data_IF_128219430719
#
_entry.id   IF_128219430719
#
_cell.length_a   1.000
_cell.length_b   1.000
_cell.length_c   1.000
_cell.angle_alpha   90.00
_cell.angle_beta   90.00
_cell.angle_gamma   90.00
#
_symmetry.space_group_name_H-M   'P 1'
#
loop_
_entity.id
_entity.type
_entity.pdbx_description
1 polymer ?
#
# COMPACT_ATOMS: atom_id res chain seq x y z
N UNK A 1 -8.15 46.62 21.04
CA UNK A 1 -8.08 45.70 20.57
C UNK A 1 -7.78 45.66 18.72
N UNK A 2 -8.93 46.51 18.33
CA UNK A 2 -8.73 46.78 16.40
C UNK A 2 -7.73 47.38 16.18
N UNK A 3 -6.87 48.33 17.06
CA UNK A 3 -5.45 49.17 16.65
C UNK A 3 -4.62 48.56 16.55
N UNK A 4 -4.37 47.35 17.70
CA UNK A 4 -3.56 46.46 17.66
C UNK A 4 -3.41 45.22 16.52
N UNK A 5 -4.48 44.73 16.57
CA UNK A 5 -4.41 44.05 15.19
C UNK A 5 -4.22 44.30 13.96
N UNK A 6 -4.30 45.82 13.68
CA UNK A 6 -3.77 46.68 12.50
C UNK A 6 -2.78 47.22 12.59
N UNK A 7 -2.10 47.30 13.41
CA UNK A 7 -0.50 47.76 13.29
C UNK A 7 0.13 46.14 12.98
N UNK A 8 -0.23 45.35 13.68
CA UNK A 8 0.76 44.06 13.45
C UNK A 8 0.37 43.68 11.61
N UNK A 9 -1.01 43.98 10.98
CA UNK A 9 -0.91 43.00 9.78
C UNK A 9 -2.50 43.80 9.54
N UNK A 10 -2.47 44.54 8.37
CA UNK A 10 -3.94 44.83 7.53
C UNK A 10 -4.55 43.30 7.34
N UNK A 11 -4.10 42.69 6.33
CA UNK A 11 -4.35 41.48 5.88
C UNK A 11 -5.31 40.73 6.92
N UNK A 12 -4.43 40.54 8.23
CA UNK A 12 -5.41 39.85 9.57
C UNK A 12 -6.59 40.78 9.71
N UNK A 13 -6.28 41.91 9.93
CA UNK A 13 -7.91 42.94 10.36
C UNK A 13 -8.24 42.66 9.24
N UNK A 14 -8.45 42.71 7.90
CA UNK A 14 -10.17 42.39 7.53
C UNK A 14 -9.79 40.79 6.96
N UNK A 15 -9.03 40.12 7.63
CA UNK A 15 -9.73 38.16 7.47
C UNK A 15 -11.10 38.26 8.91
N UNK A 16 -10.65 38.98 9.67
CA UNK A 16 -11.38 39.05 10.82
C UNK A 16 -12.95 40.12 10.63
N UNK A 17 -12.76 41.24 10.19
CA UNK A 17 -13.91 41.93 9.88
C UNK A 17 -15.03 41.48 8.49
N UNK A 18 -14.06 40.72 7.26
CA UNK A 18 -14.53 40.51 6.28
C UNK A 18 -15.01 39.17 6.60
N UNK A 19 -14.22 38.75 6.91
CA UNK A 19 -14.34 36.90 6.52
C UNK A 19 -14.86 36.09 5.77
N UNK A 20 -14.22 35.55 5.00
CA UNK A 20 -14.60 34.54 4.25
C UNK A 20 -15.13 33.11 4.44
N UNK A 21 -16.70 33.05 4.00
CA UNK A 21 -16.64 31.59 3.93
C UNK A 21 -15.92 30.55 3.57
N UNK A 22 -15.37 29.91 4.59
CA UNK A 22 -14.61 28.37 3.89
C UNK A 22 -15.32 27.92 3.30
N UNK A 23 -14.60 26.89 2.38
CA UNK A 23 -15.57 25.86 1.59
C UNK A 23 -16.05 24.97 2.23
N UNK A 24 -17.20 24.72 2.40
CA UNK A 24 -18.14 23.98 3.64
C UNK A 24 -18.27 22.88 2.58
N UNK A 25 -17.83 22.15 2.32
CA UNK A 25 -17.40 20.77 1.74
C UNK A 25 -17.12 19.62 3.13
N UNK A 26 -18.53 18.97 3.94
CA UNK A 26 -17.84 17.67 4.44
C UNK A 26 -18.35 17.24 2.98
N UNK A 27 -17.08 16.23 2.87
CA UNK A 27 -17.26 14.93 2.27
C UNK A 27 -15.75 14.20 2.58
N UNK A 28 -16.28 12.90 3.52
CA UNK A 28 -15.26 12.10 4.28
C UNK A 28 -14.48 11.48 3.12
N UNK A 29 -13.18 11.74 2.79
CA UNK A 29 -11.60 11.07 2.04
C UNK A 29 -10.86 12.27 2.65
N UNK A 30 -9.38 11.40 2.66
CA UNK A 30 -8.36 11.29 3.88
C UNK A 30 -7.71 12.91 2.81
N UNK A 31 -8.14 13.28 1.93
CA UNK A 31 -7.09 14.69 1.07
C UNK A 31 -7.95 15.67 0.30
N UNK A 32 -8.14 16.71 1.52
CA UNK A 32 -9.04 17.91 0.71
C UNK A 32 -7.69 18.47 -0.01
N UNK A 33 -7.49 18.47 -1.31
CA UNK A 33 -6.29 19.34 -1.72
C UNK A 33 -6.28 20.88 -2.12
N UNK A 34 -6.24 21.09 -0.79
CA UNK A 34 -6.38 22.76 -0.53
C UNK A 34 -5.45 23.51 -1.97
N UNK A 35 -5.61 24.72 -2.89
CA UNK A 35 -5.11 25.60 -3.37
C UNK A 35 -4.18 26.27 -2.18
N UNK A 36 -3.02 27.15 -3.15
CA UNK A 36 -2.38 27.55 -2.27
C UNK A 36 -2.85 28.40 -1.30
N UNK A 37 -3.77 29.45 -2.37
CA UNK A 37 -4.62 30.47 -1.68
C UNK A 37 -5.56 30.41 -0.31
N UNK A 38 -6.18 29.27 -0.38
CA UNK A 38 -7.10 28.43 0.52
C UNK A 38 -6.12 28.16 2.01
N UNK A 39 -4.66 27.87 1.32
CA UNK A 39 -3.86 27.60 2.93
C UNK A 39 -3.44 28.64 3.32
N UNK A 40 -3.10 29.57 2.52
CA UNK A 40 -2.56 30.92 3.35
C UNK A 40 -4.11 31.86 3.91
N UNK A 41 -4.90 31.34 3.26
CA UNK A 41 -6.35 31.81 4.39
C UNK A 41 -6.38 31.40 5.40
N UNK A 42 -6.51 29.82 5.68
CA UNK A 42 -6.41 29.05 6.52
C UNK A 42 -5.49 29.52 8.06
N UNK A 43 -3.92 29.73 7.22
CA UNK A 43 -3.21 29.84 8.14
C UNK A 43 -3.59 31.49 8.63
N UNK A 44 -4.59 32.65 7.96
CA UNK A 44 -4.28 33.94 8.22
C UNK A 44 -5.64 33.37 9.43
N UNK A 45 -6.96 32.88 9.69
CA UNK A 45 -7.98 32.69 10.16
C UNK A 45 -7.26 31.72 11.52
N UNK A 46 -6.21 30.85 11.75
CA UNK A 46 -5.69 30.46 12.62
C UNK A 46 -4.74 31.42 13.54
N UNK A 47 -3.99 32.22 12.82
CA UNK A 47 -3.37 33.17 13.54
C UNK A 47 -4.35 34.36 14.23
N UNK A 48 -5.47 34.81 13.51
CA UNK A 48 -6.02 35.66 14.27
C UNK A 48 -6.98 35.09 15.34
N UNK A 49 -7.76 34.11 15.30
CA UNK A 49 -8.08 32.96 16.18
C UNK A 49 -7.51 33.29 17.52
N UNK A 50 -5.74 32.52 17.20
CA UNK A 50 -5.32 32.73 18.36
C UNK A 50 -4.93 34.47 19.10
N UNK A 51 -4.12 35.33 18.35
CA UNK A 51 -4.04 36.19 19.17
C UNK A 51 -5.66 36.91 19.60
N UNK A 52 -6.88 36.27 18.73
CA UNK A 52 -7.99 36.99 19.56
C UNK A 52 -7.68 36.35 21.29
N UNK A 53 -7.98 34.92 21.33
CA UNK A 53 -7.62 34.00 22.09
C UNK A 53 -6.74 34.44 23.63
N UNK A 54 -5.68 35.21 22.51
CA UNK A 54 -4.68 35.51 23.86
C UNK A 54 -4.80 36.81 24.40
N UNK A 55 -5.46 37.76 23.95
CA UNK A 55 -6.16 38.87 24.34
C UNK A 55 -7.62 38.78 25.23
N UNK A 56 -8.55 37.85 25.47
CA UNK A 56 -9.29 37.57 25.78
C UNK A 56 -9.00 36.66 27.24
N UNK A 57 -10.10 37.23 28.29
CA UNK A 57 -10.08 36.90 29.68
C UNK A 57 -10.67 35.33 29.30
N UNK A 58 -10.26 34.26 30.64
CA UNK A 58 -11.06 33.21 30.98
C UNK A 58 -12.52 32.99 30.90
N UNK A 59 -13.49 33.96 31.06
CA UNK A 59 -14.58 33.90 31.50
C UNK A 59 -15.26 34.43 29.94
N UNK A 60 -14.79 35.40 29.15
CA UNK A 60 -14.97 35.48 27.52
C UNK A 60 -14.98 34.04 26.76
N UNK A 61 -13.33 33.81 26.93
CA UNK A 61 -13.20 32.46 25.86
C UNK A 61 -14.19 31.15 25.92
N UNK A 62 -14.92 30.74 27.20
CA UNK A 62 -15.54 29.56 27.17
C UNK A 62 -17.08 29.92 26.49
N UNK A 63 -17.22 30.82 25.96
CA UNK A 63 -18.31 30.92 25.15
C UNK A 63 -18.38 31.55 23.19
N UNK A 64 -16.49 31.52 23.06
CA UNK A 64 -15.94 32.01 21.78
C UNK A 64 -15.41 30.52 21.74
N UNK A 65 -15.09 29.50 22.40
CA UNK A 65 -14.65 28.82 22.30
C UNK A 65 -14.63 27.49 21.25
N UNK A 66 -16.31 27.63 20.84
CA UNK A 66 -17.36 27.10 20.22
C UNK A 66 -17.34 27.49 18.62
N UNK A 67 -16.77 29.00 18.34
CA UNK A 67 -16.40 29.56 16.88
C UNK A 67 -15.67 28.33 16.02
N UNK A 68 -15.74 29.00 14.60
CA UNK A 68 -14.58 28.18 13.60
C UNK A 68 -14.15 28.91 13.09
N UNK A 69 -14.73 30.73 13.05
CA UNK A 69 -13.66 31.16 12.23
C UNK A 69 -13.10 32.67 13.09
N UNK A 70 -12.45 33.21 12.73
CA UNK A 70 -12.00 34.86 13.51
C UNK A 70 -13.22 35.47 13.62
N UNK A 71 -13.84 35.47 12.28
CA UNK A 71 -14.76 36.79 12.22
C UNK A 71 -16.05 36.16 13.27
N UNK A 72 -16.71 35.01 13.25
CA UNK A 72 -17.44 34.16 13.84
C UNK A 72 -17.34 34.54 15.46
N UNK A 73 -15.72 35.11 15.63
CA UNK A 73 -15.35 35.23 16.91
C UNK A 73 -15.74 36.89 17.87
N UNK A 74 -14.96 37.61 16.55
CA UNK A 74 -15.28 39.25 16.32
C UNK A 74 -16.46 39.78 16.46
N UNK A 75 -17.84 39.08 15.98
CA UNK A 75 -19.39 39.48 15.50
C UNK A 75 -19.72 39.29 17.05
N UNK A 76 -19.71 37.61 17.50
CA UNK A 76 -20.29 37.23 19.09
C UNK A 76 -19.68 38.57 20.04
N UNK A 77 -18.26 38.89 19.96
CA UNK A 77 -17.79 39.56 21.06
C UNK A 77 -18.06 41.10 20.65
N UNK A 78 -18.46 41.50 19.62
CA UNK A 78 -19.48 42.64 19.39
C UNK A 78 -20.86 42.62 19.93
N UNK A 79 -21.64 41.76 19.92
CA UNK A 79 -22.94 41.25 20.40
C UNK A 79 -22.39 41.63 22.07
N UNK A 80 -21.31 40.56 22.54
CA UNK A 80 -21.63 40.94 24.05
C UNK A 80 -21.15 42.35 24.35
N UNK A 81 -20.37 43.29 24.06
CA UNK A 81 -20.39 44.56 24.36
C UNK A 81 -21.25 45.46 24.22
N UNK A 82 -22.10 44.91 23.23
CA UNK A 82 -22.89 46.14 23.09
C UNK A 82 -24.27 45.89 24.46
N UNK A 83 -24.69 44.35 24.40
CA UNK A 83 -25.87 44.37 25.81
C UNK A 83 -25.11 44.77 26.79
N UNK A 84 -23.95 44.47 27.58
CA UNK A 84 -23.35 45.01 28.59
C UNK A 84 -23.08 47.07 29.17
N UNK A 85 -23.09 47.64 27.55
CA UNK A 85 -23.06 48.60 27.75
C UNK A 85 -24.60 49.19 28.73
N UNK A 86 -25.73 48.99 28.69
CA UNK A 86 -26.89 48.90 29.18
C UNK A 86 -27.08 48.38 30.70
N UNK A 87 -26.64 47.59 31.14
CA UNK A 87 -26.58 47.07 32.10
C UNK A 87 -25.41 47.32 33.34
N UNK A 88 -24.33 47.32 32.89
CA UNK A 88 -22.91 47.68 33.64
C UNK A 88 -22.69 49.01 34.21
N UNK A 89 -22.94 50.05 33.58
CA UNK A 89 -22.81 51.42 33.86
C UNK A 89 -24.00 51.58 35.39
N UNK A 90 -24.98 51.00 35.57
CA UNK A 90 -25.81 50.95 36.71
C UNK A 90 -25.53 49.84 38.18
N UNK A 91 -24.70 48.92 37.47
CA UNK A 91 -23.84 47.89 38.26
C UNK A 91 -22.72 48.61 38.92
N UNK A 92 -21.79 49.04 38.51
CA UNK A 92 -20.28 49.83 38.81
C UNK A 92 -20.32 51.16 39.91
N UNK A 93 -21.55 51.65 39.44
CA UNK A 93 -22.13 53.04 40.50
C UNK A 93 -22.67 52.86 41.79
N UNK A 94 -23.16 51.53 42.30
CA UNK A 94 -23.40 51.13 43.77
C UNK A 94 -22.02 50.57 44.23
N UNK A 95 -21.19 49.58 43.07
CA UNK A 95 -20.46 48.59 44.41
C UNK A 95 -19.04 49.75 44.45
N UNK A 96 -19.48 51.39 44.43
CA UNK A 96 -18.21 52.05 45.07
C UNK A 96 -18.54 52.80 46.10
N UNK A 97 -20.01 52.48 46.68
CA UNK A 97 -20.45 53.26 48.06
C UNK A 97 -19.87 52.35 49.06
N UNK A 98 -19.64 51.25 49.17
CA UNK A 98 -19.79 50.44 50.09
C UNK A 98 -18.77 49.64 50.99
N UNK A 99 -17.83 49.51 50.61
CA UNK A 99 -16.81 48.91 51.16
C UNK A 99 -15.70 49.73 51.55
N UNK A 100 -15.75 50.43 52.86
CA UNK A 100 -14.44 50.89 53.73
C UNK A 100 -14.68 50.19 55.46
N UNK A 101 -14.18 48.92 55.54
CA UNK A 101 -13.85 48.43 56.99
C UNK A 101 -12.78 47.29 56.54
N UNK A 102 -11.74 47.32 56.79
CA UNK A 102 -11.35 46.20 57.85
C UNK A 102 -10.46 45.11 57.68
N UNK A 103 -8.93 45.00 57.05
CA UNK A 103 -8.04 44.32 57.97
C UNK A 103 -7.35 42.81 57.03
N UNK A 104 -7.06 43.25 55.77
CA UNK A 104 -5.84 42.24 55.44
C UNK A 104 -4.28 42.78 55.96
N UNK A 105 -3.59 42.36 56.72
CA UNK A 105 -2.82 41.80 57.06
C UNK A 105 -1.95 41.04 56.65
N UNK A 106 -1.36 41.34 55.06
CA UNK A 106 -0.87 41.07 54.10
C UNK A 106 0.74 40.88 54.32
N UNK A 107 1.26 39.46 54.90
CA UNK A 107 2.19 38.97 55.06
C UNK A 107 3.30 39.69 53.98
N UNK A 108 3.89 40.84 53.76
CA UNK A 108 4.40 41.19 52.04
C UNK A 108 5.55 41.13 53.02
N UNK A 109 6.32 40.18 52.29
CA UNK A 109 7.69 39.96 52.20
C UNK A 109 8.44 40.51 51.35
N UNK A 110 8.58 41.90 52.04
CA UNK A 110 9.30 43.06 51.45
C UNK A 110 11.00 42.58 51.16
N UNK A 111 11.07 41.96 49.90
CA UNK A 111 12.62 42.21 49.02
C UNK A 111 13.14 43.45 48.98
N UNK A 112 14.30 43.31 49.05
CA UNK A 112 15.21 44.41 49.03
C UNK A 112 15.65 44.74 47.45
N UNK A 113 15.87 45.74 47.09
CA UNK A 113 15.83 45.93 45.41
C UNK A 113 17.43 45.23 44.89
N UNK A 114 18.12 45.23 45.84
CA UNK A 114 19.60 44.74 45.59
C UNK A 114 19.08 43.00 45.42
N UNK A 115 18.30 42.36 46.42
CA UNK A 115 18.31 40.84 46.13
C UNK A 115 17.25 40.71 45.09
N UNK A 116 16.46 41.33 44.59
CA UNK A 116 15.20 41.62 43.17
C UNK A 116 16.47 41.55 42.01
N UNK A 117 17.72 42.70 41.88
CA UNK A 117 17.92 42.68 40.87
C UNK A 117 19.20 41.35 41.02
N UNK A 118 19.65 41.15 41.91
CA UNK A 118 20.39 39.72 41.63
C UNK A 118 19.71 38.79 41.49
N UNK A 119 18.47 38.33 41.70
CA UNK A 119 17.72 37.36 41.45
C UNK A 119 17.52 37.79 39.55
N UNK A 120 17.32 38.56 39.02
CA UNK A 120 17.17 38.79 37.91
C UNK A 120 18.25 38.64 36.99
N UNK A 121 19.60 39.33 37.36
CA UNK A 121 20.43 39.21 36.79
C UNK A 121 21.10 37.44 36.72
N UNK A 122 20.74 36.87 37.18
CA UNK A 122 21.36 35.12 37.06
C UNK A 122 20.03 34.22 36.47
N UNK A 123 18.89 34.72 36.64
CA UNK A 123 17.86 34.50 35.86
C UNK A 123 18.23 35.29 34.52
N UNK A 124 18.65 36.07 34.01
CA UNK A 124 19.15 36.61 32.74
C UNK A 124 20.25 35.70 32.47
N UNK A 125 21.26 35.32 32.83
CA UNK A 125 22.33 34.34 32.71
C UNK A 125 21.94 33.59 32.17
N UNK A 126 20.87 32.51 33.47
CA UNK A 126 20.38 31.32 32.42
C UNK A 126 19.33 31.08 31.36
N UNK A 127 19.22 32.20 31.37
CA UNK A 127 18.23 32.49 29.85
C UNK A 127 19.14 32.40 28.90
N UNK A 128 20.21 33.18 28.64
CA UNK A 128 20.93 33.29 27.63
C UNK A 128 22.32 32.23 26.91
N UNK A 129 22.25 31.10 28.36
CA UNK A 129 23.06 29.50 28.11
C UNK A 129 21.66 28.97 27.84
N UNK A 130 20.19 29.24 28.09
CA UNK A 130 19.30 28.07 27.51
C UNK A 130 19.00 28.32 25.64
N UNK A 131 19.11 29.72 25.59
CA UNK A 131 19.18 29.90 24.44
C UNK A 131 20.18 29.64 23.73
N UNK A 132 21.48 29.28 23.84
CA UNK A 132 22.83 28.93 23.45
C UNK A 132 22.41 27.75 23.14
N UNK A 133 21.69 26.88 23.84
CA UNK A 133 21.69 25.56 24.10
C UNK A 133 21.05 25.21 22.94
N UNK A 134 19.55 25.97 22.83
CA UNK A 134 18.31 25.82 21.74
C UNK A 134 19.10 25.98 20.54
N UNK A 135 19.69 26.62 20.44
CA UNK A 135 20.45 26.93 18.72
C UNK A 135 21.06 25.47 18.12
N UNK A 136 22.12 25.21 19.66
CA UNK A 136 23.03 23.85 18.87
C UNK A 136 21.56 22.69 18.79
N UNK A 137 20.96 22.26 19.57
CA UNK A 137 20.01 21.85 19.85
C UNK A 137 18.93 21.54 18.29
N UNK A 138 18.66 22.50 17.62
CA UNK A 138 17.95 23.09 16.62
C UNK A 138 18.56 22.88 15.08
N UNK A 139 20.21 22.87 15.15
CA UNK A 139 21.09 22.54 14.71
C UNK A 139 21.16 21.15 14.21
N UNK A 140 21.29 20.71 15.28
CA UNK A 140 21.12 18.78 15.48
C UNK A 140 20.64 18.56 14.83
N UNK A 141 18.87 18.98 14.89
CA UNK A 141 18.00 18.58 14.77
C UNK A 141 17.97 18.65 12.85
N UNK A 142 18.59 19.66 12.46
CA UNK A 142 18.76 19.96 11.36
C UNK A 142 19.21 18.84 10.42
N UNK A 143 20.24 18.82 11.40
CA UNK A 143 21.36 17.69 10.67
C UNK A 143 20.89 16.14 10.80
N UNK A 144 20.19 16.02 11.89
CA UNK A 144 19.21 14.94 11.80
C UNK A 144 18.61 14.56 10.99
N UNK A 145 17.17 15.15 10.67
CA UNK A 145 16.43 15.29 9.48
C UNK A 145 16.99 15.00 7.81
N UNK A 146 18.44 15.76 7.83
CA UNK A 146 18.86 15.98 6.36
C UNK A 146 18.92 13.93 6.23
N UNK A 147 19.92 13.73 7.73
CA UNK A 147 20.31 12.13 7.72
C UNK A 147 19.31 10.80 7.33
N UNK A 148 17.98 11.16 7.81
CA UNK A 148 16.81 10.51 7.98
C UNK A 148 16.26 10.92 6.26
N UNK A 149 16.16 11.95 5.84
CA UNK A 149 16.22 12.12 4.70
C UNK A 149 16.78 11.55 3.61
N UNK A 150 18.04 11.63 3.30
CA UNK A 150 19.35 10.44 3.10
C UNK A 150 18.80 8.84 2.82
N UNK A 151 18.83 8.66 4.22
CA UNK A 151 18.74 6.91 4.32
C UNK A 151 17.43 6.43 3.65
N UNK A 152 16.16 7.42 3.84
CA UNK A 152 14.51 6.93 3.08
C UNK A 152 14.95 7.02 2.18
N UNK A 153 15.69 7.54 1.20
CA UNK A 153 15.91 8.04 -0.26
C UNK A 153 16.77 6.51 -0.84
N UNK A 154 17.43 6.09 0.36
CA UNK A 154 18.57 4.67 0.12
C UNK A 154 17.47 3.67 0.34
N UNK A 155 16.62 3.46 1.34
CA UNK A 155 16.31 2.14 1.59
C UNK A 155 14.96 2.44 0.52
N UNK A 156 14.34 3.68 -0.20
CA UNK A 156 13.41 3.35 -1.12
C UNK A 156 13.89 2.53 -2.74
N UNK A 157 15.56 2.52 -2.95
CA UNK A 157 16.23 2.06 -4.04
C UNK A 157 16.20 0.35 -3.78
N UNK A 158 16.72 0.31 -1.80
CA UNK A 158 17.20 -1.11 -1.98
C UNK A 158 15.38 -1.91 -2.10
N UNK A 159 14.54 -1.43 -1.25
CA UNK A 159 12.89 -1.93 -2.01
C UNK A 159 12.86 -1.78 -3.53
N UNK A 160 13.48 -1.10 -4.61
CA UNK A 160 12.99 -1.41 -5.45
C UNK A 160 13.76 -2.50 -6.11
N UNK A 161 14.85 -2.76 -5.75
CA UNK A 161 16.00 -3.71 -6.16
C UNK A 161 15.47 -4.99 -5.48
N UNK A 162 15.05 -5.13 -4.23
CA UNK A 162 14.27 -6.30 -4.22
C UNK A 162 12.98 -6.80 -4.45
N UNK A 163 11.83 -6.13 -5.38
CA UNK A 163 11.15 -6.01 -6.08
C UNK A 163 11.51 -6.36 -7.80
N UNK A 164 12.50 -5.62 -7.89
CA UNK A 164 12.82 -6.66 -9.03
C UNK A 164 13.69 -7.56 -9.26
N UNK A 165 13.93 -7.76 -8.01
CA UNK A 165 14.66 -9.61 -7.70
C UNK A 165 13.46 -10.72 -7.51
N UNK A 166 12.50 -10.07 -6.58
CA UNK A 166 11.34 -11.04 -6.47
C UNK A 166 10.84 -11.48 -7.67
N UNK A 167 10.83 -10.08 -8.86
CA UNK A 167 10.23 -10.71 -9.81
C UNK A 167 10.40 -11.51 -10.76
N UNK A 168 12.43 -11.72 -10.78
CA UNK A 168 13.35 -12.53 -11.34
C UNK A 168 13.42 -13.82 -10.44
N UNK A 169 12.88 -13.81 -9.32
CA UNK A 169 12.64 -15.54 -8.85
C UNK A 169 11.80 -15.87 -9.14
N UNK A 170 10.55 -15.25 -9.40
CA UNK A 170 9.29 -15.99 -9.69
C UNK A 170 9.16 -16.08 -11.09
N UNK A 171 10.04 -15.28 -11.97
CA UNK A 171 10.62 -15.93 -13.68
C UNK A 171 10.68 -17.22 -13.42
N UNK A 172 12.02 -17.66 -12.76
CA UNK A 172 12.86 -18.52 -12.67
C UNK A 172 12.41 -19.84 -12.14
N UNK A 173 11.28 -19.84 -11.06
CA UNK A 173 10.78 -20.54 -10.39
C UNK A 173 9.76 -21.29 -11.50
N UNK A 174 8.94 -20.65 -12.23
CA UNK A 174 8.50 -20.86 -13.79
C UNK A 174 8.81 -21.56 -14.40
N UNK A 175 10.07 -21.40 -14.79
CA UNK A 175 11.02 -21.65 -15.74
C UNK A 175 11.60 -23.38 -15.44
N UNK A 176 11.89 -23.36 -14.05
CA UNK A 176 12.14 -24.52 -13.36
C UNK A 176 11.17 -25.40 -13.35
N UNK A 177 9.68 -25.32 -12.83
CA UNK A 177 8.24 -25.85 -12.90
C UNK A 177 8.05 -26.62 -14.37
N UNK A 178 8.06 -25.43 -15.69
CA UNK A 178 8.36 -25.92 -17.34
C UNK A 178 9.57 -27.31 -17.26
N UNK A 179 10.39 -26.71 -17.34
CA UNK A 179 11.41 -27.98 -17.13
C UNK A 179 11.61 -28.95 -16.70
N UNK A 180 11.08 -29.41 -15.71
CA UNK A 180 10.63 -30.39 -14.63
C UNK A 180 9.30 -31.23 -15.77
N UNK A 181 8.21 -30.60 -15.63
CA UNK A 181 7.55 -30.63 -16.69
C UNK A 181 7.52 -31.62 -17.49
N UNK A 182 8.84 -31.05 -18.53
CA UNK A 182 8.88 -31.36 -19.73
C UNK A 182 9.92 -32.47 -19.56
N UNK A 183 11.06 -32.51 -18.30
CA UNK A 183 11.85 -33.95 -18.25
C UNK A 183 11.07 -35.26 -17.54
N UNK A 184 9.89 -34.81 -17.02
CA UNK A 184 9.20 -35.98 -16.50
C UNK A 184 8.21 -36.56 -17.55
N UNK A 185 7.75 -35.74 -18.81
CA UNK A 185 7.66 -36.22 -19.77
C UNK A 185 8.15 -37.24 -20.95
N UNK A 186 9.85 -36.34 -20.98
CA UNK A 186 10.21 -37.20 -21.70
C UNK A 186 10.93 -38.97 -21.07
N UNK A 187 11.01 -38.56 -20.04
CA UNK A 187 11.08 -39.93 -18.96
C UNK A 187 9.77 -40.61 -19.25
N UNK A 188 8.92 -40.41 -19.51
CA UNK A 188 7.54 -41.51 -19.72
C UNK A 188 7.59 -42.35 -20.77
N UNK A 189 8.07 -40.99 -21.86
CA UNK A 189 7.56 -41.43 -23.52
C UNK A 189 8.83 -42.25 -23.71
N UNK A 190 10.05 -42.15 -22.94
CA UNK A 190 11.27 -43.24 -23.33
C UNK A 190 10.79 -44.43 -22.28
N UNK A 191 10.32 -44.70 -21.49
CA UNK A 191 9.79 -46.04 -20.63
C UNK A 191 8.62 -46.11 -21.77
N UNK A 192 7.56 -45.80 -21.89
CA UNK A 192 6.44 -46.61 -22.85
C UNK A 192 7.31 -46.76 -24.37
N UNK A 193 8.27 -46.00 -25.18
CA UNK A 193 9.09 -46.69 -26.00
C UNK A 193 9.74 -47.67 -26.02
N UNK A 194 10.35 -48.50 -24.89
CA UNK A 194 11.15 -49.36 -24.74
C UNK A 194 9.84 -50.62 -24.17
N UNK A 195 8.55 -50.30 -24.16
CA UNK A 195 7.57 -51.32 -23.63
C UNK A 195 7.44 -51.70 -25.33
N UNK A 196 7.11 -50.87 -26.26
CA UNK A 196 6.77 -50.58 -27.36
C UNK A 196 7.06 -51.57 -28.14
N UNK A 197 9.27 -51.50 -27.74
CA UNK A 197 9.84 -52.11 -28.13
C UNK A 197 10.46 -53.82 -28.13
N UNK A 198 9.38 -53.93 -27.22
CA UNK A 198 9.43 -55.47 -26.36
C UNK A 198 8.31 -56.01 -26.84
N UNK A 199 7.67 -55.33 -27.21
CA UNK A 199 6.09 -55.97 -27.81
C UNK A 199 6.68 -56.08 -29.69
N UNK A 200 7.04 -54.97 -30.02
CA UNK A 200 7.45 -55.93 -31.43
C UNK A 200 8.24 -56.53 -31.42
N UNK A 201 9.29 -56.84 -30.86
CA UNK A 201 10.24 -58.05 -30.87
C UNK A 201 9.45 -59.08 -30.76
N UNK A 202 8.27 -59.23 -29.71
CA UNK A 202 7.67 -60.29 -29.63
C UNK A 202 6.72 -60.86 -31.05
N UNK A 203 6.07 -59.83 -31.21
CA UNK A 203 5.88 -60.00 -32.88
C UNK A 203 5.86 -60.14 -34.08
N UNK A 204 7.35 -59.84 -34.04
CA UNK A 204 8.42 -59.90 -35.31
C UNK A 204 7.82 -61.64 -35.36
N UNK A 205 8.67 -62.19 -33.74
CA UNK A 205 9.59 -63.98 -33.21
C UNK A 205 7.96 -64.48 -33.77
N UNK A 206 6.49 -64.38 -33.73
CA UNK A 206 5.47 -64.47 -34.18
C UNK A 206 5.17 -64.63 -35.37
N UNK A 207 5.09 -63.54 -35.97
CA UNK A 207 5.15 -63.12 -37.00
C UNK A 207 5.94 -64.01 -38.23
N UNK A 208 7.21 -64.32 -37.96
CA UNK A 208 8.45 -65.37 -38.46
C UNK A 208 7.93 -66.61 -38.44
N UNK A 209 7.42 -67.02 -37.26
CA UNK A 209 7.04 -68.35 -37.28
C UNK A 209 5.74 -68.68 -37.64
N UNK A 210 4.37 -67.61 -37.96
CA UNK A 210 3.23 -67.54 -39.10
C UNK A 210 3.78 -67.59 -40.42
N UNK A 211 4.74 -67.06 -40.81
CA UNK A 211 5.29 -67.10 -42.26
C UNK A 211 5.73 -68.10 -42.47
N UNK A 212 6.48 -68.89 -41.81
CA UNK A 212 6.97 -70.09 -41.98
C UNK A 212 6.01 -71.09 -42.05
N UNK A 213 5.08 -71.13 -41.65
CA UNK A 213 3.92 -72.23 -41.54
C UNK A 213 3.09 -71.70 -42.64
N UNK A 214 3.43 -70.75 -43.31
CA UNK A 214 2.41 -70.02 -44.42
C UNK A 214 3.20 -71.06 -45.31
N UNK A 215 4.07 -70.50 -45.68
CA UNK A 215 5.35 -71.43 -46.64
C UNK A 215 4.84 -72.99 -46.41
N UNK A 216 4.91 -73.54 -45.31
CA UNK A 216 4.87 -74.98 -45.31
C UNK A 216 3.05 -75.40 -46.01
N UNK A 217 2.58 -74.80 -45.58
CA UNK A 217 1.29 -75.05 -46.22
C UNK A 217 0.86 -74.77 -47.91
N UNK A 218 1.72 -73.23 -48.41
CA UNK A 218 1.79 -73.17 -49.91
C UNK A 218 2.31 -74.39 -50.75
N UNK A 219 3.53 -74.69 -49.60
CA UNK A 219 4.38 -76.27 -50.32
C UNK A 219 3.48 -76.69 -50.55
N UNK A 220 2.20 -77.68 -49.17
CA UNK A 220 1.35 -78.78 -49.31
C UNK A 220 0.46 -78.36 -50.37
N UNK A 221 -0.46 -77.25 -50.12
CA UNK A 221 -1.18 -77.17 -51.72
C UNK A 221 -0.54 -77.15 -52.67
N UNK A 222 0.47 -76.55 -52.82
CA UNK A 222 1.03 -76.32 -54.16
C UNK A 222 1.78 -78.14 -54.83
N UNK A 223 1.94 -79.11 -53.83
CA UNK A 223 2.17 -80.81 -53.82
C UNK A 223 0.82 -81.09 -54.08
N UNK A 224 -0.47 -80.58 -54.20
CA UNK A 224 -1.85 -81.17 -53.83
C UNK A 224 -1.84 -82.37 -55.55
N UNK A 225 -1.77 -83.23 -55.30
CA UNK A 225 -2.04 -84.49 -56.22
C UNK A 225 -3.96 -84.47 -56.62
N UNK A 226 -3.70 -85.02 -58.40
CA UNK A 226 -4.94 -84.80 -58.25
C UNK A 226 -6.21 -85.35 -57.33
N UNK A 227 -7.39 -85.06 -57.04
CA UNK A 227 -8.29 -85.94 -55.87
C UNK A 227 -8.81 -87.65 -56.42
N UNK A 228 -7.92 -87.86 -57.50
CA UNK A 228 -8.42 -89.30 -57.70
C UNK A 228 -6.71 -90.06 -57.63
N UNK A 229 -5.85 -89.50 -57.15
CA UNK A 229 -4.88 -90.15 -57.40
C UNK A 229 -4.30 -91.15 -55.84
N UNK A 230 -4.77 -92.27 -56.47
CA UNK A 230 -4.37 -93.56 -54.89
C UNK A 230 -2.92 -94.14 -55.21
N UNK A 231 -2.00 -93.60 -55.63
CA UNK A 231 -1.22 -94.60 -56.10
C UNK A 231 -0.22 -93.78 -54.39
N UNK A 232 0.02 -95.05 -53.90
CA UNK A 232 0.80 -95.17 -52.57
C UNK A 232 0.07 -95.69 -51.34
N UNK A 233 -1.22 -95.77 -51.79
CA UNK A 233 -2.09 -96.09 -50.71
C UNK A 233 -2.83 -97.75 -51.23
N UNK A 234 -1.48 -98.67 -51.94
CA UNK A 234 -2.25 -99.81 -52.35
C UNK A 234 -3.00 -99.99 -54.18
N UNK A 235 -3.51 -98.86 -54.97
CA UNK A 235 -4.09 -98.98 -55.90
C UNK A 235 -3.21 -98.69 -57.13
N UNK A 236 -3.38 -99.01 -57.84
CA UNK A 236 -2.84 -98.91 -58.99
C UNK A 236 -2.67 -97.74 -60.12
N UNK A 237 -1.61 -97.20 -60.89
CA UNK A 237 -2.11 -96.01 -61.47
C UNK A 237 -2.72 -95.48 -62.62
N UNK A 238 -3.86 -94.31 -62.07
CA UNK A 238 -4.66 -94.17 -63.36
C UNK A 238 -4.46 -93.39 -63.98
N UNK A 239 -4.60 -93.85 -65.51
CA UNK A 239 -3.97 -93.22 -66.45
C UNK A 239 -4.85 -92.02 -67.07
N UNK A 240 -5.99 -91.39 -66.61
CA UNK A 240 -6.74 -90.12 -66.82
C UNK A 240 -7.17 -89.91 -66.00
N UNK A 241 -6.59 -89.03 -65.56
CA UNK A 241 -6.51 -88.04 -64.22
C UNK A 241 -6.66 -86.72 -64.59
N UNK A 242 -7.87 -86.30 -64.08
CA UNK A 242 -8.51 -84.35 -64.93
C UNK A 242 -8.08 -83.58 -63.35
N UNK A 243 -7.21 -82.66 -63.91
CA UNK A 243 -7.06 -81.89 -62.89
C UNK A 243 -7.68 -80.81 -63.25
N UNK A 244 -8.07 -80.40 -61.84
CA UNK A 244 -9.23 -79.60 -61.58
C UNK A 244 -8.28 -78.12 -61.45
N UNK A 245 -8.78 -76.98 -61.60
CA UNK A 245 -8.13 -75.95 -61.91
C UNK A 245 -8.29 -75.60 -60.16
N UNK A 246 -6.71 -75.29 -59.49
CA UNK A 246 -6.95 -74.84 -58.06
C UNK A 246 -7.81 -73.31 -57.88
N UNK A 247 -8.67 -73.62 -56.85
CA UNK A 247 -9.34 -72.42 -57.16
C UNK A 247 -9.03 -71.49 -55.98
N UNK A 248 -7.86 -72.07 -55.26
CA UNK A 248 -6.67 -70.62 -54.62
C UNK A 248 -5.82 -70.37 -55.47
N UNK A 249 -5.74 -69.38 -56.58
CA UNK A 249 -5.04 -68.63 -56.94
C UNK A 249 -4.75 -67.44 -56.42
N UNK A 250 -3.11 -66.87 -56.23
CA UNK A 250 -3.09 -65.83 -55.09
C UNK A 250 -3.38 -64.91 -56.71
N UNK A 251 -4.27 -63.80 -56.48
CA UNK A 251 -3.98 -62.91 -56.87
C UNK A 251 -2.77 -62.05 -56.54
N UNK A 252 -2.40 -61.90 -58.14
CA UNK A 252 -1.02 -61.23 -57.99
C UNK A 252 -0.95 -59.84 -57.43
#
# INVERSE_FOLDING_TARGET
>A
MSTFIKSLDYDLWDMIVFGQELPKEYISKPRIKYNEKEKEMLKLNAKAKHIIFCALSSNEFDRISSCESAKEIWDKLEDFHEEKNVEGVTSCLMDMEEDTSEDESENEVNFTFDELQNAYEKLYVEYENVCLKNKTLKNNAMSTSKEIDNLKSENSKYLNEIESLKGKNSFYMNEIEILNVSSKLSIDSLEENKKLKLEIDALKKTFSKFSSSSDKLDNLLGLQRCVFDKVGLGYAKMKNVKHFKNFFVKKK
#
